data_IF_021591029631
#
_entry.id   IF_021591029631
#
_cell.length_a   1.000
_cell.length_b   1.000
_cell.length_c   1.000
_cell.angle_alpha   90.00
_cell.angle_beta   90.00
_cell.angle_gamma   90.00
#
_symmetry.space_group_name_H-M   'P 1'
#
loop_
_entity.id
_entity.type
_entity.pdbx_description
1 polymer ?
#
# COMPACT_ATOMS: atom_id res chain seq x y z
N UNK A 1 74.37 -61.09 -55.46
CA UNK A 1 72.86 -60.70 -55.82
C UNK A 1 72.25 -60.10 -54.86
N UNK A 2 71.12 -59.20 -54.95
CA UNK A 2 70.69 -58.82 -54.14
C UNK A 2 69.79 -59.06 -53.00
N UNK A 3 69.79 -58.63 -52.00
CA UNK A 3 68.38 -59.08 -51.65
C UNK A 3 68.48 -58.03 -50.14
N UNK A 4 67.66 -56.94 -49.99
CA UNK A 4 67.38 -56.26 -49.13
C UNK A 4 67.01 -56.65 -47.69
N UNK A 5 67.27 -55.49 -46.40
CA UNK A 5 66.61 -56.55 -45.04
C UNK A 5 65.61 -55.23 -45.40
N UNK A 6 64.56 -55.72 -44.03
CA UNK A 6 63.21 -55.29 -43.74
C UNK A 6 63.55 -54.15 -42.42
N UNK A 7 62.44 -52.85 -42.49
CA UNK A 7 62.36 -52.16 -41.37
C UNK A 7 61.29 -52.64 -40.43
N UNK A 8 61.43 -52.90 -38.91
CA UNK A 8 60.67 -53.28 -38.21
C UNK A 8 60.60 -51.29 -37.58
N UNK A 9 59.03 -51.00 -37.05
CA UNK A 9 58.73 -49.87 -36.78
C UNK A 9 58.49 -50.48 -35.67
N UNK A 10 59.49 -49.57 -34.28
CA UNK A 10 59.00 -49.23 -32.96
C UNK A 10 57.91 -48.19 -32.99
N UNK A 11 56.79 -48.81 -32.01
CA UNK A 11 56.45 -47.93 -31.92
C UNK A 11 56.45 -47.58 -30.34
N UNK A 12 57.02 -45.78 -29.90
CA UNK A 12 56.60 -45.39 -28.45
C UNK A 12 55.42 -44.79 -28.37
N UNK A 13 54.83 -45.33 -27.35
CA UNK A 13 53.53 -44.46 -26.71
C UNK A 13 53.66 -43.66 -26.07
N UNK A 14 53.27 -42.64 -26.12
CA UNK A 14 53.58 -40.95 -25.34
C UNK A 14 52.37 -40.53 -24.68
N UNK A 15 52.91 -40.39 -22.68
CA UNK A 15 51.72 -40.44 -22.16
C UNK A 15 51.02 -38.86 -22.76
N UNK A 16 49.57 -39.43 -22.33
CA UNK A 16 48.42 -38.28 -22.36
C UNK A 16 48.15 -37.67 -21.00
N UNK A 17 48.72 -36.34 -20.63
CA UNK A 17 48.40 -35.58 -19.73
C UNK A 17 46.95 -35.00 -19.34
N UNK A 18 45.96 -35.33 -19.53
CA UNK A 18 44.76 -34.36 -19.36
C UNK A 18 44.43 -33.46 -17.98
N UNK A 19 44.68 -32.18 -18.52
CA UNK A 19 44.86 -31.20 -17.56
C UNK A 19 43.19 -30.57 -17.14
N UNK A 20 42.95 -30.90 -16.14
CA UNK A 20 41.35 -30.48 -15.66
C UNK A 20 41.71 -29.33 -15.28
N UNK A 21 41.22 -28.56 -16.38
CA UNK A 21 41.22 -27.14 -15.96
C UNK A 21 39.87 -26.54 -14.97
N UNK A 22 39.91 -26.07 -13.70
CA UNK A 22 38.80 -26.22 -12.68
C UNK A 22 38.40 -24.74 -12.74
N UNK A 23 37.63 -24.60 -13.47
CA UNK A 23 36.86 -22.93 -13.76
C UNK A 23 35.81 -22.98 -12.75
N UNK A 24 36.73 -22.15 -11.84
CA UNK A 24 35.89 -21.87 -10.43
C UNK A 24 35.20 -20.37 -11.16
N UNK A 25 33.72 -20.96 -11.28
CA UNK A 25 32.83 -20.06 -12.00
C UNK A 25 32.28 -19.00 -10.65
N UNK A 26 32.71 -17.89 -10.65
CA UNK A 26 31.97 -16.73 -9.78
C UNK A 26 30.80 -16.46 -9.74
N UNK A 27 29.73 -17.23 -8.58
CA UNK A 27 28.40 -16.60 -8.91
C UNK A 27 28.61 -15.47 -7.72
N UNK A 28 28.19 -14.34 -9.22
CA UNK A 28 28.01 -13.05 -8.65
C UNK A 28 26.46 -13.33 -8.07
N UNK A 29 26.24 -13.73 -6.54
CA UNK A 29 24.43 -13.19 -6.26
C UNK A 29 24.41 -11.65 -6.10
N UNK A 30 23.85 -11.07 -6.59
CA UNK A 30 23.16 -9.73 -6.78
C UNK A 30 22.19 -10.11 -6.02
N UNK A 31 22.70 -9.78 -4.54
CA UNK A 31 21.36 -9.37 -3.82
C UNK A 31 20.96 -8.51 -3.85
N UNK A 32 19.65 -8.13 -4.55
CA UNK A 32 18.77 -6.77 -4.52
C UNK A 32 18.55 -6.36 -3.51
N UNK A 33 19.53 -5.33 -3.15
CA UNK A 33 19.73 -4.43 -1.50
C UNK A 33 17.89 -3.71 -2.06
N UNK A 34 17.29 -4.27 -0.82
CA UNK A 34 15.60 -3.43 -0.90
C UNK A 34 16.07 -1.77 -0.28
N UNK A 35 15.54 -1.20 -1.50
CA UNK A 35 15.52 0.11 -1.81
C UNK A 35 14.91 0.75 0.23
N UNK A 36 15.49 1.49 0.60
CA UNK A 36 15.54 1.86 1.75
C UNK A 36 15.32 3.64 2.08
N UNK A 37 14.47 3.82 2.31
CA UNK A 37 13.91 5.55 2.51
C UNK A 37 13.92 6.15 3.88
N UNK A 38 14.16 7.03 3.74
CA UNK A 38 14.54 8.57 5.19
C UNK A 38 13.28 9.20 5.00
N UNK A 39 11.71 8.93 5.94
CA UNK A 39 10.53 9.66 6.01
C UNK A 39 10.94 10.59 7.01
N UNK A 40 10.98 12.39 6.48
CA UNK A 40 11.01 13.16 7.50
C UNK A 40 10.12 13.70 8.29
N UNK A 41 10.67 13.99 9.52
CA UNK A 41 9.50 14.43 10.16
C UNK A 41 9.68 15.87 10.02
N UNK A 42 8.22 16.79 10.02
CA UNK A 42 7.62 18.17 9.78
C UNK A 42 6.93 18.31 10.49
N UNK A 43 7.53 20.02 10.64
CA UNK A 43 6.43 20.78 12.04
C UNK A 43 5.33 21.15 10.90
N UNK A 44 5.24 21.49 9.82
CA UNK A 44 3.98 22.09 9.37
C UNK A 44 3.29 21.18 8.55
N UNK A 45 1.94 20.93 9.53
CA UNK A 45 0.91 20.05 8.41
C UNK A 45 0.55 20.37 7.13
N UNK A 46 0.18 19.96 6.01
CA UNK A 46 -0.39 20.32 4.96
C UNK A 46 -1.94 20.62 5.25
N UNK A 47 -2.49 21.31 4.18
CA UNK A 47 -3.51 20.92 4.29
C UNK A 47 -4.36 19.85 3.38
N UNK A 48 -4.97 18.94 3.77
CA UNK A 48 -5.86 17.83 2.50
C UNK A 48 -7.00 17.77 1.72
N UNK A 49 -6.44 19.04 0.74
CA UNK A 49 -7.65 19.49 -0.04
C UNK A 49 -7.56 19.12 -1.28
N UNK A 50 -6.69 18.22 -1.75
CA UNK A 50 -6.38 17.97 -3.33
C UNK A 50 -5.47 18.57 -4.32
N UNK A 51 -5.29 19.81 -3.79
CA UNK A 51 -4.01 20.45 -4.20
C UNK A 51 -2.81 20.78 -3.56
N UNK A 52 -1.72 20.61 -4.57
CA UNK A 52 0.12 20.57 -4.18
C UNK A 52 0.47 22.00 -3.99
N UNK A 53 -0.32 22.60 -2.95
CA UNK A 53 0.47 24.36 -3.07
C UNK A 53 1.90 24.02 -2.80
N UNK A 54 2.74 25.18 -3.63
CA UNK A 54 3.80 25.45 -3.46
C UNK A 54 4.42 25.60 -1.33
N UNK A 55 5.61 24.97 -1.54
CA UNK A 55 6.01 25.19 -0.26
C UNK A 55 5.50 23.89 0.69
N UNK A 56 4.38 23.55 0.44
CA UNK A 56 3.39 22.83 1.66
C UNK A 56 3.86 21.41 1.85
N UNK A 57 5.31 20.81 0.85
CA UNK A 57 5.31 19.69 0.92
C UNK A 57 6.77 19.61 0.55
N UNK A 58 7.41 20.77 1.02
CA UNK A 58 8.77 20.82 0.75
C UNK A 58 9.58 19.97 1.68
N UNK A 59 9.43 20.02 2.62
CA UNK A 59 10.43 19.26 4.03
C UNK A 59 9.88 17.32 3.26
N UNK A 60 9.14 16.80 2.30
CA UNK A 60 8.64 15.63 2.21
C UNK A 60 9.80 15.04 1.24
N UNK A 61 9.80 13.61 1.37
CA UNK A 61 10.57 12.82 0.57
C UNK A 61 9.90 12.23 -0.33
N UNK A 62 10.37 12.38 -1.80
CA UNK A 62 9.75 13.00 -3.14
C UNK A 62 10.22 10.96 -3.75
N UNK A 63 9.42 10.12 -3.91
CA UNK A 63 9.17 9.05 -4.34
C UNK A 63 8.97 8.64 -5.88
N UNK A 64 9.99 8.10 -6.91
CA UNK A 64 9.02 8.08 -8.08
C UNK A 64 8.63 6.43 -8.50
N UNK A 65 7.57 6.36 -8.71
CA UNK A 65 6.49 4.94 -9.16
C UNK A 65 7.26 5.09 -10.48
N UNK A 66 8.45 4.16 -10.49
CA UNK A 66 8.79 3.86 -11.71
C UNK A 66 8.97 2.61 -12.86
N UNK A 67 8.21 1.48 -11.87
CA UNK A 67 8.07 0.14 -12.50
C UNK A 67 6.22 -0.28 -13.04
N UNK A 68 6.25 -0.81 -13.98
CA UNK A 68 5.24 -1.54 -13.49
C UNK A 68 5.31 -3.24 -13.64
N UNK A 69 4.02 -3.73 -12.68
CA UNK A 69 4.89 -4.81 -12.26
C UNK A 69 3.43 -5.83 -12.89
N UNK A 70 2.01 -5.09 -13.66
CA UNK A 70 1.55 -5.78 -14.66
C UNK A 70 0.49 -5.22 -14.74
N UNK A 71 0.28 -5.91 -16.32
CA UNK A 71 0.67 -7.44 -16.75
C UNK A 71 1.26 -7.34 -16.90
N UNK A 72 2.86 -6.53 -17.32
CA UNK A 72 4.04 -6.11 -17.50
C UNK A 72 4.89 -7.36 -16.21
N UNK A 73 5.91 -7.60 -16.89
CA UNK A 73 7.06 -8.40 -15.52
C UNK A 73 8.20 -7.09 -15.70
N UNK A 74 7.51 -6.41 -14.77
CA UNK A 74 8.58 -4.99 -14.45
C UNK A 74 9.18 -4.41 -15.41
N UNK A 75 8.35 -4.37 -15.87
CA UNK A 75 8.53 -2.99 -17.02
C UNK A 75 8.53 -1.71 -16.68
N UNK A 76 9.45 -0.67 -17.25
CA UNK A 76 9.41 0.75 -17.40
C UNK A 76 7.56 1.31 -16.88
N UNK A 77 6.94 2.21 -16.28
CA UNK A 77 6.36 2.83 -16.25
C UNK A 77 5.54 3.46 -17.15
N UNK A 78 4.80 3.52 -17.76
CA UNK A 78 4.69 4.47 -18.89
C UNK A 78 4.17 6.25 -18.40
N UNK A 79 3.98 5.87 -17.49
CA UNK A 79 3.55 7.05 -17.31
C UNK A 79 4.02 7.81 -15.87
N UNK A 80 4.45 9.07 -15.94
CA UNK A 80 4.87 9.85 -14.52
C UNK A 80 4.02 9.71 -12.87
N UNK A 81 4.44 8.87 -12.54
CA UNK A 81 3.89 9.09 -10.59
C UNK A 81 4.89 9.76 -9.89
N UNK A 82 4.55 10.47 -8.74
CA UNK A 82 5.11 11.03 -7.64
C UNK A 82 4.71 11.08 -6.42
N UNK A 83 5.29 10.11 -5.52
CA UNK A 83 4.52 10.26 -4.04
C UNK A 83 6.00 11.32 -3.18
N UNK A 84 4.53 12.01 -2.44
CA UNK A 84 5.15 12.74 -1.37
C UNK A 84 5.35 11.94 -0.18
N UNK A 85 5.92 11.77 1.01
CA UNK A 85 5.82 11.49 2.00
C UNK A 85 6.79 11.90 3.10
N UNK A 86 5.65 12.31 3.87
CA UNK A 86 6.34 12.67 5.53
C UNK A 86 5.42 12.73 7.06
N UNK A 87 6.04 12.75 7.72
CA UNK A 87 5.34 12.54 8.94
C UNK A 87 5.40 13.54 10.67
N UNK A 88 4.36 13.70 11.44
CA UNK A 88 4.55 14.78 12.22
C UNK A 88 4.35 14.26 13.58
N UNK A 89 4.87 13.33 13.98
CA UNK A 89 4.83 12.46 14.88
C UNK A 89 3.39 11.93 15.40
N UNK A 90 2.19 12.12 14.78
CA UNK A 90 1.19 12.12 15.11
C UNK A 90 0.28 11.53 13.75
N UNK A 91 0.68 11.89 12.73
CA UNK A 91 0.19 11.84 11.44
C UNK A 91 1.00 11.58 9.94
N UNK A 92 0.70 10.50 9.86
CA UNK A 92 1.48 10.21 8.03
C UNK A 92 0.66 10.73 7.48
N UNK A 93 1.50 11.65 6.33
CA UNK A 93 1.00 12.30 5.15
C UNK A 93 1.53 11.56 3.85
N UNK A 94 0.59 11.41 2.86
CA UNK A 94 1.43 10.92 1.45
C UNK A 94 0.34 11.64 0.59
N UNK A 95 1.24 12.30 -0.33
CA UNK A 95 0.54 12.93 -1.72
C UNK A 95 0.98 12.52 -2.91
N UNK A 96 0.79 12.16 -3.88
CA UNK A 96 0.12 11.38 -5.26
C UNK A 96 0.06 12.83 -6.12
N UNK A 97 1.36 12.73 -6.98
CA UNK A 97 1.57 13.93 -8.20
C UNK A 97 1.34 12.69 -9.60
N UNK A 98 -0.06 12.24 -10.16
CA UNK A 98 0.05 11.07 -10.91
C UNK A 98 -0.22 11.76 -12.38
N UNK A 99 1.11 11.90 -13.00
CA UNK A 99 0.83 12.78 -14.63
C UNK A 99 -0.06 11.51 -15.41
N UNK A 100 -0.81 11.98 -16.31
CA UNK A 100 -1.48 11.59 -17.71
C UNK A 100 -1.66 12.30 -18.64
N UNK A 101 -0.99 11.34 -19.79
CA UNK A 101 -0.89 12.24 -21.13
C UNK A 101 -2.56 12.15 -21.74
N UNK A 102 -3.48 12.33 -21.34
CA UNK A 102 -4.43 11.92 -21.47
C UNK A 102 -5.71 12.39 -20.51
N UNK A 103 -5.55 13.54 -19.52
CA UNK A 103 -6.52 13.33 -18.51
C UNK A 103 -8.04 13.27 -18.98
N UNK A 104 -8.32 13.63 -20.02
CA UNK A 104 -10.16 13.43 -20.49
C UNK A 104 -9.82 11.62 -20.32
N UNK A 105 -9.28 10.98 -20.36
CA UNK A 105 -9.51 9.35 -19.93
C UNK A 105 -9.22 9.02 -18.48
N UNK A 106 -8.63 10.48 -17.62
CA UNK A 106 -9.17 9.40 -16.18
C UNK A 106 -10.28 8.74 -15.68
N UNK A 107 -10.56 7.67 -15.25
CA UNK A 107 -11.57 7.21 -14.42
C UNK A 107 -11.72 7.66 -13.24
N UNK A 108 -12.38 8.65 -12.56
CA UNK A 108 -12.50 8.82 -11.47
C UNK A 108 -14.37 9.06 -10.93
N UNK A 109 -14.88 9.12 -10.30
CA UNK A 109 -16.27 8.83 -9.91
C UNK A 109 -16.33 9.10 -8.23
N UNK A 110 -17.57 10.07 -7.98
CA UNK A 110 -17.75 10.27 -6.75
C UNK A 110 -18.74 8.38 -6.26
N UNK A 111 -18.37 8.33 -5.35
CA UNK A 111 -18.84 6.31 -4.78
C UNK A 111 -18.97 6.73 -3.26
N UNK A 112 -19.59 5.48 -2.55
CA UNK A 112 -18.97 5.16 -1.36
C UNK A 112 -18.10 4.92 -1.31
N UNK A 113 -17.09 4.55 -0.05
CA UNK A 113 -16.49 4.22 0.61
C UNK A 113 -16.32 3.05 0.28
N UNK A 114 -14.46 2.39 -0.44
CA UNK A 114 -14.63 0.57 -0.62
C UNK A 114 -15.09 0.22 -1.80
N UNK A 115 -15.80 1.65 -2.82
CA UNK A 115 -16.16 1.44 -4.36
C UNK A 115 -15.38 1.74 -5.35
N UNK A 116 -14.16 2.03 -5.45
CA UNK A 116 -13.39 2.63 -6.06
C UNK A 116 -12.43 1.87 -7.43
N UNK A 117 -12.59 0.59 -7.15
CA UNK A 117 -11.87 -0.49 -7.87
C UNK A 117 -11.76 -0.37 -9.03
N UNK A 118 -12.87 0.33 -9.84
CA UNK A 118 -12.27 0.42 -11.57
C UNK A 118 -12.46 1.39 -11.65
N UNK A 119 -12.01 2.36 -10.64
CA UNK A 119 -11.77 3.72 -11.25
C UNK A 119 -9.89 3.89 -11.26
N UNK A 120 -9.03 4.67 -11.89
CA UNK A 120 -8.10 4.94 -11.08
C UNK A 120 -7.74 5.77 -9.70
N UNK A 121 -6.90 4.76 -9.19
CA UNK A 121 -6.60 4.71 -8.00
C UNK A 121 -4.35 5.19 -7.40
N UNK A 122 -4.58 5.85 -6.36
CA UNK A 122 -3.02 5.52 -6.08
C UNK A 122 -3.54 4.70 -4.28
N UNK A 123 -2.21 4.26 -4.12
CA UNK A 123 -2.08 3.52 -3.21
C UNK A 123 -1.00 3.71 -2.03
N UNK A 124 -0.53 3.49 -0.88
CA UNK A 124 0.31 3.68 0.26
C UNK A 124 -0.15 2.35 0.89
N UNK A 125 1.28 1.33 0.76
CA UNK A 125 1.11 -0.13 1.47
C UNK A 125 2.37 0.08 2.81
N UNK A 126 1.64 -0.49 4.28
CA UNK A 126 2.48 -0.14 5.36
C UNK A 126 2.76 -1.63 5.94
N UNK A 127 3.53 -1.70 6.31
CA UNK A 127 4.13 -2.83 7.14
C UNK A 127 4.78 -1.88 8.10
N UNK A 128 4.01 -2.05 9.02
CA UNK A 128 4.76 -1.23 10.17
C UNK A 128 4.95 -1.82 11.32
N UNK A 129 5.22 -2.98 11.08
CA UNK A 129 5.76 -4.14 12.30
C UNK A 129 7.14 -4.99 11.84
N UNK A 130 6.88 -4.55 10.31
CA UNK A 130 8.75 -4.91 9.33
C UNK A 130 8.71 -6.42 9.89
N UNK A 131 7.64 -7.57 9.67
CA UNK A 131 7.79 -8.63 10.06
C UNK A 131 7.40 -10.09 8.79
N UNK A 132 6.97 -8.71 7.80
CA UNK A 132 6.84 -9.14 6.20
C UNK A 132 5.26 -10.12 6.24
N UNK A 133 4.35 -10.09 7.31
CA UNK A 133 3.43 -10.73 7.28
C UNK A 133 2.33 -10.16 6.91
N UNK A 134 1.80 -8.89 7.26
CA UNK A 134 0.70 -7.90 7.28
C UNK A 134 0.91 -6.23 7.11
N UNK A 135 0.37 -6.15 5.88
CA UNK A 135 0.25 -4.42 5.70
C UNK A 135 -0.95 -3.80 5.77
N UNK A 136 -1.31 -2.25 5.90
CA UNK A 136 -2.11 -1.60 6.20
C UNK A 136 -1.99 -0.82 5.04
N UNK A 137 -3.20 -0.93 3.84
CA UNK A 137 -3.14 -0.42 2.43
C UNK A 137 -4.08 0.42 2.73
N UNK A 138 -4.00 1.63 1.78
CA UNK A 138 -4.95 2.80 1.96
C UNK A 138 -5.05 3.18 0.32
N UNK A 139 -6.33 3.48 -0.37
CA UNK A 139 -6.51 3.70 -1.88
C UNK A 139 -6.80 4.82 -1.91
N UNK A 140 -6.51 6.15 -3.04
CA UNK A 140 -7.98 6.92 -3.03
C UNK A 140 -7.93 7.17 -4.40
N UNK A 141 -9.32 7.26 -5.21
CA UNK A 141 -9.10 7.56 -6.16
C UNK A 141 -8.90 9.48 -6.37
N UNK A 142 -8.89 9.99 -8.21
CA UNK A 142 -9.00 10.86 -8.29
C UNK A 142 -10.43 11.83 -7.75
N UNK A 143 -10.74 11.93 -7.12
CA UNK A 143 -11.72 12.53 -6.47
C UNK A 143 -12.15 12.58 -4.98
N UNK A 144 -10.80 11.85 -4.29
CA UNK A 144 -10.63 11.77 -2.87
C UNK A 144 -11.79 10.68 -2.08
N UNK A 145 -12.06 9.78 -3.60
CA UNK A 145 -13.56 8.40 -2.02
C UNK A 145 -11.82 7.22 -2.10
N UNK A 146 -11.94 7.42 -0.39
CA UNK A 146 -11.79 6.25 0.28
C UNK A 146 -11.56 4.70 0.02
N UNK A 147 -10.27 4.00 -0.33
CA UNK A 147 -10.90 2.41 0.79
C UNK A 147 -9.66 1.96 1.19
N UNK A 148 -10.11 1.36 2.47
CA UNK A 148 -8.72 0.26 3.03
C UNK A 148 -9.12 -0.87 3.42
N UNK A 149 -7.56 -1.87 3.52
CA UNK A 149 -7.82 -2.93 3.94
C UNK A 149 -6.55 -3.53 4.64
N UNK A 150 -6.60 -4.70 5.21
CA UNK A 150 -5.36 -5.19 6.31
C UNK A 150 -5.01 -6.27 5.22
N UNK A 151 -3.85 -5.99 4.02
CA UNK A 151 -3.25 -7.60 4.06
C UNK A 151 -2.59 -8.62 4.53
N UNK A 152 -2.82 -9.75 4.63
CA UNK A 152 -2.32 -10.79 4.98
C UNK A 152 -1.60 -11.73 4.18
N UNK A 153 -0.01 -11.65 4.29
CA UNK A 153 0.69 -12.30 3.02
C UNK A 153 0.95 -14.04 2.97
N UNK A 154 1.11 -13.73 4.31
CA UNK A 154 0.93 -15.40 4.65
C UNK A 154 -0.34 -15.80 4.56
N UNK A 155 -1.50 -15.71 4.07
CA UNK A 155 -2.68 -16.42 3.53
C UNK A 155 -3.09 -15.35 2.14
N UNK A 156 -2.37 -14.66 1.79
CA UNK A 156 -2.86 -13.75 0.72
C UNK A 156 -4.20 -13.28 0.32
N UNK A 157 -4.98 -13.18 1.63
CA UNK A 157 -6.14 -12.47 1.85
C UNK A 157 -6.30 -11.11 2.26
N UNK A 158 -7.18 -10.54 1.83
CA UNK A 158 -7.40 -8.97 2.44
C UNK A 158 -8.74 -9.19 3.08
N UNK A 159 -8.62 -8.17 4.69
CA UNK A 159 -9.56 -8.06 5.51
C UNK A 159 -10.00 -6.49 5.23
N UNK A 160 -11.44 -6.45 3.80
CA UNK A 160 -11.39 -5.34 3.75
C UNK A 160 -12.78 -5.17 4.65
N UNK A 161 -12.96 -5.81 6.14
CA UNK A 161 -14.08 -4.74 6.90
C UNK A 161 -12.95 -4.24 7.91
N UNK A 162 -11.92 -4.07 7.47
CA UNK A 162 -11.13 -3.02 8.29
C UNK A 162 -11.10 -2.05 8.07
N UNK A 163 -11.69 -0.89 9.09
CA UNK A 163 -12.40 0.56 8.52
C UNK A 163 -11.49 1.62 9.30
N UNK A 164 -10.21 2.37 8.99
CA UNK A 164 -9.59 3.55 9.39
C UNK A 164 -10.41 5.07 9.16
N UNK A 165 -10.35 5.08 10.57
CA UNK A 165 -10.59 6.86 10.18
C UNK A 165 -9.07 8.07 10.09
N UNK A 166 -9.41 8.34 8.76
CA UNK A 166 -8.15 9.16 8.26
C UNK A 166 -9.02 9.93 7.17
N UNK A 167 -8.20 11.08 6.67
CA UNK A 167 -8.53 12.33 5.75
C UNK A 167 -7.96 11.79 4.04
N UNK A 168 -8.69 11.74 3.18
CA UNK A 168 -8.35 12.41 2.02
C UNK A 168 -8.97 13.22 1.39
N UNK A 169 -8.35 14.32 -0.17
CA UNK A 169 -8.70 14.82 -0.99
C UNK A 169 -8.09 14.36 -2.64
N UNK A 170 -8.31 14.53 -3.92
CA UNK A 170 -8.57 14.45 -4.53
C UNK A 170 -8.73 15.35 -5.68
N UNK A 171 -7.80 15.98 -6.93
CA UNK A 171 -8.34 17.01 -7.81
C UNK A 171 -7.80 16.06 -9.64
N UNK A 172 -8.24 15.75 -10.09
CA UNK A 172 -7.90 16.25 -11.25
C UNK A 172 -7.48 17.38 -12.00
N UNK A 173 -6.77 17.52 -13.03
CA UNK A 173 -6.01 18.57 -13.25
C UNK A 173 -5.80 18.56 -14.54
N UNK A 174 -5.05 19.68 -15.48
CA UNK A 174 -5.18 19.39 -16.80
C UNK A 174 -3.70 18.80 -17.42
N UNK A 175 -3.13 17.97 -16.22
CA UNK A 175 -1.92 17.12 -16.43
C UNK A 175 -1.96 15.73 -15.83
N UNK A 176 -3.27 15.42 -15.32
CA UNK A 176 -2.92 14.33 -14.53
C UNK A 176 -4.21 14.49 -13.18
N UNK A 177 -3.56 13.70 -12.23
CA UNK A 177 -4.64 14.34 -11.00
C UNK A 177 -3.37 14.30 -9.53
N UNK A 178 -3.93 14.93 -8.27
CA UNK A 178 -3.64 14.95 -7.32
C UNK A 178 -4.39 13.91 -6.64
N UNK A 179 -3.58 13.91 -5.11
CA UNK A 179 -4.18 12.72 -4.56
C UNK A 179 -3.77 13.39 -2.99
N UNK A 180 -4.04 13.56 -1.90
CA UNK A 180 -3.70 13.92 -0.54
C UNK A 180 -4.04 13.15 0.30
N UNK A 181 -3.50 12.56 1.08
CA UNK A 181 -3.91 11.46 2.95
C UNK A 181 -3.41 12.02 3.88
N UNK A 182 -3.99 12.00 4.81
CA UNK A 182 -3.54 12.21 5.95
C UNK A 182 -3.98 10.76 6.96
N UNK A 183 -3.21 9.76 7.33
CA UNK A 183 -3.27 8.92 8.14
C UNK A 183 -2.96 9.20 9.11
N UNK A 184 -3.58 9.26 10.31
CA UNK A 184 -3.39 9.27 11.94
C UNK A 184 -2.56 8.27 12.18
N UNK A 185 -1.71 8.17 12.70
CA UNK A 185 -0.70 7.06 13.53
C UNK A 185 -1.29 6.00 14.12
N UNK A 186 -1.95 6.60 15.01
CA UNK A 186 -3.32 5.80 16.17
C UNK A 186 -3.89 4.82 15.67
N UNK A 187 -4.23 4.90 14.15
CA UNK A 187 -5.25 4.14 13.66
C UNK A 187 -4.29 3.01 12.58
N UNK A 188 -3.05 3.09 13.07
CA UNK A 188 -1.96 1.69 13.11
C UNK A 188 -1.14 1.07 14.41
N UNK A 189 -1.25 0.10 14.13
CA UNK A 189 -0.93 -0.15 14.76
C UNK A 189 1.25 -0.62 15.02
N UNK A 190 1.87 -0.77 15.81
CA UNK A 190 3.39 -0.82 15.25
C UNK A 190 3.69 -1.31 16.72
N UNK A 191 4.86 -1.73 16.48
CA UNK A 191 5.61 -1.79 17.81
C UNK A 191 6.57 -0.62 18.41
N UNK A 192 6.30 -0.20 19.49
CA UNK A 192 6.65 0.90 20.25
C UNK A 192 8.16 0.01 20.24
N UNK A 193 9.37 1.11 19.96
CA UNK A 193 10.52 1.57 20.18
C UNK A 193 10.91 2.74 20.75
N UNK A 194 12.61 2.99 21.46
CA UNK A 194 12.85 4.34 21.49
C UNK A 194 13.59 4.27 19.88
N UNK A 195 13.66 5.42 19.61
CA UNK A 195 14.57 5.62 18.33
C UNK A 195 13.58 5.68 17.03
N UNK A 196 14.54 5.48 15.58
CA UNK A 196 14.02 4.86 14.34
C UNK A 196 13.20 3.38 14.36
N UNK A 197 12.16 3.52 13.81
CA UNK A 197 11.86 2.26 13.41
C UNK A 197 12.02 2.02 11.64
N UNK A 198 12.00 0.76 11.38
CA UNK A 198 11.85 0.61 10.11
C UNK A 198 10.33 0.01 9.54
N UNK A 199 9.63 0.49 8.55
CA UNK A 199 8.32 -0.05 8.49
C UNK A 199 8.90 -0.45 7.06
N UNK A 200 7.85 -1.95 6.24
CA UNK A 200 7.25 -1.84 4.71
C UNK A 200 6.90 -0.84 4.08
N UNK A 201 7.06 -0.02 3.28
CA UNK A 201 6.44 0.96 2.19
C UNK A 201 7.00 0.74 0.77
N UNK A 202 5.24 0.14 0.28
CA UNK A 202 5.10 0.45 -1.03
C UNK A 202 4.40 1.75 -1.85
N UNK A 203 3.91 2.35 -2.77
CA UNK A 203 3.56 3.36 -3.38
C UNK A 203 2.84 2.46 -4.79
N UNK A 204 1.99 2.76 -4.83
CA UNK A 204 1.35 2.00 -6.15
C UNK A 204 0.27 3.05 -6.84
N UNK A 205 -0.15 2.91 -8.09
CA UNK A 205 -0.70 3.32 -9.32
C UNK A 205 -0.99 2.26 -9.85
N UNK A 206 -2.92 2.93 -9.61
CA UNK A 206 -3.46 1.45 -10.94
C UNK A 206 -3.78 2.41 -11.81
N UNK A 207 -3.47 1.70 -12.97
CA UNK A 207 -3.88 2.64 -14.71
C UNK A 207 -5.08 2.04 -15.09
N UNK A 208 -6.11 2.36 -15.62
CA UNK A 208 -6.94 1.26 -16.14
C UNK A 208 -7.22 2.12 -17.44
N UNK A 209 -6.54 2.05 -18.62
CA UNK A 209 -6.24 2.27 -20.13
C UNK A 209 -7.03 1.10 -20.82
N UNK A 210 -6.87 1.16 -21.70
CA UNK A 210 -6.90 0.23 -23.08
C UNK A 210 -6.35 -1.14 -22.26
N UNK A 211 -5.75 -1.19 -20.82
CA UNK A 211 -5.55 -2.36 -19.65
C UNK A 211 -5.64 -2.40 -18.68
N UNK A 212 -5.73 -2.72 -17.41
CA UNK A 212 -5.32 -2.66 -16.51
C UNK A 212 -4.15 -2.45 -16.10
N UNK A 213 -3.20 -1.61 -15.34
CA UNK A 213 -1.84 -1.48 -15.32
C UNK A 213 -1.92 -1.42 -14.02
N UNK A 214 -1.10 -1.69 -13.25
CA UNK A 214 -0.27 -1.74 -11.79
C UNK A 214 1.11 -1.07 -11.87
N UNK A 215 1.50 0.21 -11.25
CA UNK A 215 2.91 0.78 -11.29
C UNK A 215 2.69 0.63 -9.57
N UNK A 216 4.12 0.34 -9.47
CA UNK A 216 4.94 0.31 -8.60
C UNK A 216 6.07 1.13 -8.10
N UNK A 217 6.82 1.25 -6.99
CA UNK A 217 7.99 2.06 -7.00
C UNK A 217 9.25 0.42 -6.78
N UNK A 218 8.56 -0.46 -6.28
CA UNK A 218 9.64 -1.90 -6.79
C UNK A 218 9.37 -2.89 -7.39
N UNK A 219 10.62 -3.22 -8.16
CA UNK A 219 10.07 -4.13 -8.81
C UNK A 219 9.53 -5.83 -8.38
N UNK A 220 8.44 -6.70 -8.55
CA UNK A 220 7.90 -7.77 -7.92
C UNK A 220 8.10 -9.04 -8.49
N UNK A 221 8.97 -10.23 -8.26
CA UNK A 221 8.98 -11.33 -8.82
C UNK A 221 7.73 -11.90 -8.32
N UNK A 222 7.53 -12.62 -9.41
CA UNK A 222 6.22 -13.41 -9.19
C UNK A 222 6.53 -14.81 -8.68
N UNK A 223 7.68 -14.93 -8.93
CA UNK A 223 8.26 -16.69 -8.03
C UNK A 223 8.28 -16.78 -6.87
N UNK A 224 8.48 -15.78 -5.78
CA UNK A 224 8.28 -15.34 -5.20
C UNK A 224 6.88 -14.88 -4.16
N UNK A 225 6.40 -15.71 -3.74
CA UNK A 225 4.72 -15.53 -3.35
C UNK A 225 4.90 -14.59 -1.70
N UNK A 226 5.79 -14.05 -0.98
CA UNK A 226 5.92 -12.82 -0.14
C UNK A 226 5.83 -11.58 -1.09
N UNK A 227 4.78 -10.58 -1.14
CA UNK A 227 5.35 -9.71 -1.63
C UNK A 227 5.88 -8.67 -0.73
N UNK A 228 5.60 -8.23 0.59
CA UNK A 228 5.93 -7.86 1.51
C UNK A 228 7.59 -7.88 1.75
N UNK A 229 8.16 -9.01 1.23
CA UNK A 229 9.63 -9.46 1.84
C UNK A 229 10.51 -8.50 0.75
N UNK A 230 9.60 -7.84 -0.13
CA UNK A 230 9.81 -7.46 -1.65
C UNK A 230 9.81 -5.90 -1.46
N UNK A 231 8.60 -5.61 -0.74
CA UNK A 231 8.20 -4.06 -0.95
C UNK A 231 9.83 -2.98 -0.51
N UNK A 232 9.96 -2.29 -0.54
CA UNK A 232 11.05 -1.45 -0.36
C UNK A 232 10.63 -0.78 2.11
N UNK A 233 11.76 -0.55 2.25
CA UNK A 233 11.65 -0.24 3.39
C UNK A 233 11.90 1.37 4.21
N UNK A 234 11.61 1.85 4.83
CA UNK A 234 11.33 3.28 5.37
C UNK A 234 11.59 3.41 6.94
N UNK A 235 12.54 4.28 6.85
CA UNK A 235 13.06 4.27 8.65
C UNK A 235 12.78 5.96 8.41
N UNK A 236 12.42 6.30 9.65
CA UNK A 236 11.97 7.14 10.41
C UNK A 236 11.14 6.95 11.71
N UNK A 237 10.32 7.69 11.87
CA UNK A 237 8.63 7.34 12.72
C UNK A 237 9.71 7.33 14.05
N UNK A 238 10.54 7.74 14.45
CA UNK A 238 11.32 7.93 15.86
C UNK A 238 10.38 8.55 16.71
N UNK A 239 10.41 8.07 18.51
CA UNK A 239 9.94 8.45 19.45
C UNK A 239 8.16 8.69 18.75
N UNK A 240 7.60 7.41 18.47
CA UNK A 240 5.57 7.45 18.19
C UNK A 240 5.18 6.61 19.32
N UNK A 241 4.39 7.63 19.97
CA UNK A 241 3.66 7.55 21.15
C UNK A 241 2.58 6.27 20.81
N UNK A 242 2.23 5.37 21.27
CA UNK A 242 1.28 4.22 20.79
C UNK A 242 -0.03 5.32 21.28
N UNK A 243 -0.97 5.70 20.98
CA UNK A 243 -2.08 6.55 20.74
C UNK A 243 -2.95 5.41 21.64
N UNK A 244 -3.85 6.50 22.74
CA UNK A 244 -5.06 5.64 23.20
C UNK A 244 -5.94 5.63 21.91
N UNK A 245 -6.57 4.52 21.53
CA UNK A 245 -7.29 4.20 20.79
C UNK A 245 -8.62 3.80 21.28
N UNK A 246 -9.69 5.06 21.82
CA UNK A 246 -11.03 5.20 22.06
C UNK A 246 -11.90 5.66 21.23
N UNK A 247 -13.23 4.68 20.58
CA UNK A 247 -13.72 5.58 20.11
C UNK A 247 -15.38 5.29 20.73
N UNK A 248 -15.98 6.51 20.61
CA UNK A 248 -17.72 6.43 20.91
C UNK A 248 -18.43 6.70 20.50
N UNK A 249 -19.42 6.02 19.94
CA UNK A 249 -20.30 6.04 18.89
C UNK A 249 -22.21 6.13 19.71
N UNK A 250 -22.43 7.31 19.70
CA UNK A 250 -23.42 7.57 20.36
C UNK A 250 -24.66 7.96 19.56
N UNK A 251 -25.96 6.96 19.47
CA UNK A 251 -26.32 6.38 18.42
C UNK A 251 -28.58 7.30 19.06
N UNK A 252 -29.09 7.44 18.34
CA UNK A 252 -30.17 7.86 18.34
C UNK A 252 -31.47 7.22 17.35
N UNK A 253 -32.30 6.50 17.85
CA UNK A 253 -33.34 5.77 16.70
C UNK A 253 -34.69 6.31 17.05
N UNK A 254 -35.65 6.32 16.38
CA UNK A 254 -37.22 7.11 16.56
C UNK A 254 -37.85 6.31 15.54
N UNK A 255 -38.61 5.37 16.21
CA UNK A 255 -39.42 4.62 15.01
C UNK A 255 -41.05 5.18 15.46
N UNK A 256 -42.28 5.12 14.26
CA UNK A 256 -43.42 5.40 14.79
C UNK A 256 -44.24 4.66 13.61
N UNK A 257 -45.09 3.42 14.41
CA UNK A 257 -45.97 2.45 13.71
C UNK A 257 -47.34 3.41 13.60
N UNK A 258 -48.08 3.64 12.55
CA UNK A 258 -48.80 3.89 12.21
C UNK A 258 -49.84 2.80 11.78
N UNK A 259 -50.92 2.79 12.00
CA UNK A 259 -52.43 1.72 11.26
C UNK A 259 -53.36 2.46 10.80
N UNK A 260 -53.91 1.54 9.56
CA UNK A 260 -54.85 1.94 9.24
C UNK A 260 -56.17 1.21 8.53
N UNK A 261 -57.42 1.22 8.29
CA UNK A 261 -57.85 0.38 7.89
C UNK A 261 -58.31 0.55 6.67
N UNK A 262 -57.78 -0.68 5.57
CA UNK A 262 -57.97 -0.08 4.03
C UNK A 262 -58.78 0.65 3.45
N UNK A 263 -59.97 0.17 3.89
CA UNK A 263 -61.32 0.11 3.66
C UNK A 263 -61.42 1.95 3.95
N UNK A 264 -61.46 2.31 4.47
CA UNK A 264 -61.87 4.07 4.89
C UNK A 264 -61.35 4.70 6.48
N UNK A 265 -59.98 3.67 7.14
CA UNK A 265 -59.60 4.61 8.30
C UNK A 265 -58.99 6.15 8.07
N UNK A 266 -58.97 6.18 9.07
CA UNK A 266 -57.43 7.33 9.38
C UNK A 266 -56.75 6.61 9.92
N UNK A 267 -55.08 7.17 9.92
CA UNK A 267 -54.20 6.55 10.21
C UNK A 267 -53.92 6.92 12.11
N UNK A 268 -54.37 5.77 12.62
CA UNK A 268 -54.19 5.41 14.25
C UNK A 268 -52.54 4.98 14.61
N UNK A 269 -52.38 5.48 15.52
CA UNK A 269 -50.80 5.36 16.09
C UNK A 269 -50.07 7.05 15.79
N UNK A 270 -49.01 6.72 15.50
CA UNK A 270 -47.91 7.77 15.25
C UNK A 270 -47.51 8.60 16.54
N UNK A 271 -47.22 7.66 18.19
CA UNK A 271 -46.13 8.19 18.65
C UNK A 271 -44.75 7.75 18.33
N UNK A 272 -43.63 8.60 18.33
CA UNK A 272 -42.57 7.67 18.10
C UNK A 272 -42.02 7.67 19.61
N UNK A 273 -41.32 6.39 19.30
CA UNK A 273 -40.85 5.54 19.80
C UNK A 273 -38.75 5.66 20.04
N UNK A 274 -38.73 6.80 20.68
CA UNK A 274 -37.22 6.92 20.88
C UNK A 274 -35.95 5.67 21.53
N UNK A 275 -35.16 5.23 20.81
CA UNK A 275 -34.26 4.48 21.33
C UNK A 275 -32.73 5.00 20.86
N UNK A 276 -31.70 4.93 22.33
CA UNK A 276 -30.76 5.55 22.12
C UNK A 276 -29.40 4.23 22.90
N UNK A 277 -28.97 3.77 21.74
CA UNK A 277 -27.57 3.46 22.33
C UNK A 277 -26.20 3.83 22.14
N UNK A 278 -24.96 3.29 23.15
CA UNK A 278 -24.21 4.14 22.90
C UNK A 278 -22.79 3.34 23.44
N UNK A 279 -22.00 3.11 21.81
CA UNK A 279 -20.79 1.55 21.76
C UNK A 279 -19.68 2.16 21.95
N UNK A 280 -18.65 1.80 22.80
CA UNK A 280 -17.37 2.05 23.49
C UNK A 280 -16.72 0.94 22.78
N UNK A 281 -15.32 1.00 21.97
CA UNK A 281 -14.45 0.32 21.64
C UNK A 281 -13.15 1.30 22.07
N UNK A 282 -12.43 0.37 23.67
CA UNK A 282 -11.12 1.11 23.28
C UNK A 282 -9.94 -0.20 23.30
N UNK A 283 -8.94 0.30 22.80
CA UNK A 283 -7.51 -0.41 22.04
C UNK A 283 -6.64 -0.09 23.57
N UNK A 284 -6.68 -1.08 24.45
CA UNK A 284 -6.28 -0.60 25.90
C UNK A 284 -4.14 -1.15 25.14
N UNK A 285 -4.47 -2.10 24.71
CA UNK A 285 -2.72 -1.99 23.88
C UNK A 285 -2.73 -2.29 22.66
N UNK A 286 -1.90 -2.41 21.77
CA UNK A 286 -1.97 -2.81 20.25
C UNK A 286 -2.38 -3.84 20.05
N UNK A 287 -2.73 -4.27 20.88
CA UNK A 287 -3.05 -6.42 20.68
C UNK A 287 -4.45 -6.51 21.89
N UNK A 288 -4.88 -5.90 22.45
CA UNK A 288 -6.12 -5.94 23.59
C UNK A 288 -6.89 -4.67 23.20
N UNK A 289 -8.23 -5.23 23.20
CA UNK A 289 -9.48 -4.44 22.99
C UNK A 289 -10.45 -4.70 23.65
N UNK A 290 -11.36 -3.90 24.28
CA UNK A 290 -12.90 -3.74 25.18
C UNK A 290 -13.51 -2.79 23.71
N UNK A 291 -14.67 -3.82 23.97
CA UNK A 291 -15.96 -3.55 23.27
C UNK A 291 -17.01 -3.91 24.23
N UNK A 292 -17.77 -2.25 24.20
CA UNK A 292 -18.94 -2.47 24.87
C UNK A 292 -20.04 -1.75 24.70
N UNK A 293 -21.28 -2.11 24.29
CA UNK A 293 -22.48 -1.69 24.12
C UNK A 293 -23.55 -1.46 25.30
N UNK A 294 -23.89 -0.42 25.33
CA UNK A 294 -25.24 0.14 26.17
C UNK A 294 -26.53 -0.01 25.69
N UNK A 295 -27.28 -0.49 25.89
CA UNK A 295 -28.90 -0.56 25.42
C UNK A 295 -28.49 -1.24 23.67
N UNK A 296 -27.75 -2.62 23.59
CA UNK A 296 -27.82 -2.79 22.45
C UNK A 296 -28.87 -3.47 21.76
#
# INVERSE_FOLDING_TARGET
MTLLPQNGAVFQAKPIYLVAVLVAGLFFQTSLAQTQYEIPRTISKPTINGEIAAQEWDDALSINITVETEPGENLPAEVATEGLVMEDGETLYVAFIAEDPRPSQIRAFYRDRDLLWDDDWVAVILDTFNDERRAFEFYVNPLGVQADDIFDDVNQRRDEAWDAIWDSAGQVTDSGYFVEMAIPLKQLRFSPQDGPQTWGLNLLRYYPRDRETNLSVVPVDRNISCYLCQISKAEGFSDLEPGINVVAIPTLVAASTETRNPADGEWLGGEPDPQGSFDVRWGITQDTYLNATINP
#
